data_IF_238617558411
#
_entry.id   IF_238617558411
#
_cell.length_a   1.000
_cell.length_b   1.000
_cell.length_c   1.000
_cell.angle_alpha   90.00
_cell.angle_beta   90.00
_cell.angle_gamma   90.00
#
_symmetry.space_group_name_H-M   'P 1'
#
loop_
_entity.id
_entity.type
_entity.pdbx_description
1 polymer ?
#
# COMPACT_ATOMS: atom_id res chain seq x y z
N UNK A 1 -5.09 42.23 -9.36
CA UNK A 1 -4.37 40.14 -8.85
C UNK A 1 -5.53 39.70 -8.42
N UNK A 2 -5.89 38.48 -9.26
CA UNK A 2 -6.57 37.34 -9.24
C UNK A 2 -6.12 36.14 -8.10
N UNK A 3 -6.75 35.75 -7.31
CA UNK A 3 -6.45 34.46 -6.17
C UNK A 3 -5.79 33.34 -7.26
N UNK A 4 -6.28 33.45 -8.03
CA UNK A 4 -5.66 32.45 -9.57
C UNK A 4 -3.53 32.98 -9.81
N UNK A 5 -3.79 33.98 -9.90
CA UNK A 5 -2.38 34.63 -10.46
C UNK A 5 -1.58 34.13 -9.21
N UNK A 6 -1.87 33.63 -7.78
CA UNK A 6 -1.09 33.87 -6.56
C UNK A 6 -0.69 32.33 -6.53
N UNK A 7 -1.73 31.36 -7.21
CA UNK A 7 -1.55 30.25 -6.53
C UNK A 7 -1.08 29.39 -7.77
N UNK A 8 0.03 28.05 -7.22
CA UNK A 8 0.12 27.89 -8.43
C UNK A 8 -0.38 26.40 -8.60
N UNK A 9 -1.20 26.08 -8.01
CA UNK A 9 -2.33 24.89 -8.65
C UNK A 9 -2.94 25.46 -9.48
N UNK A 10 -3.43 24.46 -10.46
CA UNK A 10 -4.70 24.96 -11.17
C UNK A 10 -6.14 24.63 -10.02
N UNK A 11 -6.44 26.03 -10.56
CA UNK A 11 -8.01 26.06 -9.51
C UNK A 11 -9.71 25.36 -10.53
N UNK A 12 -8.77 24.61 -12.21
CA UNK A 12 -9.89 24.37 -12.56
C UNK A 12 -9.98 22.90 -12.99
N UNK A 13 -8.72 22.11 -11.81
CA UNK A 13 -8.52 20.48 -11.21
C UNK A 13 -9.65 20.72 -10.57
N UNK A 14 -10.51 19.35 -10.44
CA UNK A 14 -11.78 18.97 -9.73
C UNK A 14 -10.41 18.10 -8.12
N UNK A 15 -10.21 19.19 -7.42
CA UNK A 15 -9.87 18.46 -6.03
C UNK A 15 -10.59 17.35 -5.46
N UNK A 16 -10.59 16.07 -5.57
CA UNK A 16 -11.47 14.89 -4.72
C UNK A 16 -11.54 15.61 -3.17
N UNK A 17 -12.05 15.80 -2.72
CA UNK A 17 -12.85 15.80 -1.50
C UNK A 17 -12.06 14.48 -0.50
N UNK A 18 -12.30 13.45 -1.41
CA UNK A 18 -12.15 11.87 -0.55
C UNK A 18 -11.35 11.30 -1.88
N UNK A 19 -10.21 10.81 -1.41
CA UNK A 19 -9.55 9.32 -1.74
C UNK A 19 -10.28 8.26 -1.65
N UNK A 20 -10.16 8.19 -3.08
CA UNK A 20 -10.72 6.70 -3.20
C UNK A 20 -9.47 5.42 -3.50
N UNK A 21 -9.29 4.83 -2.52
CA UNK A 21 -8.41 3.78 -2.07
C UNK A 21 -8.18 2.55 -3.30
N UNK A 22 -8.93 2.53 -3.89
CA UNK A 22 -9.15 0.97 -5.25
C UNK A 22 -9.25 2.02 -6.27
N UNK A 23 -8.67 3.30 -6.46
CA UNK A 23 -8.52 4.05 -7.78
C UNK A 23 -7.14 4.03 -7.86
N UNK A 24 -6.34 2.89 -8.60
CA UNK A 24 -4.99 2.93 -8.61
C UNK A 24 -4.54 3.15 -10.50
N UNK A 25 -5.37 3.97 -10.99
CA UNK A 25 -4.95 4.01 -12.56
C UNK A 25 -3.89 5.17 -12.43
N UNK A 26 -2.94 5.17 -13.64
CA UNK A 26 -2.15 5.76 -13.49
C UNK A 26 -2.14 7.11 -13.47
N UNK A 27 -3.41 7.77 -13.77
CA UNK A 27 -3.65 8.78 -13.87
C UNK A 27 -3.44 9.91 -12.52
N UNK A 28 -4.55 8.78 -11.77
CA UNK A 28 -4.83 8.98 -10.21
C UNK A 28 -3.61 9.21 -9.49
N UNK A 29 -2.87 7.59 -10.03
CA UNK A 29 -1.67 8.07 -8.97
C UNK A 29 -0.47 9.09 -9.26
N UNK A 30 -0.55 9.46 -10.29
CA UNK A 30 0.32 10.59 -10.48
C UNK A 30 -0.25 11.86 -10.31
N UNK A 31 -1.58 12.19 -10.00
CA UNK A 31 -2.22 13.39 -10.20
C UNK A 31 -1.68 13.42 -8.05
N UNK A 32 -2.67 12.68 -7.46
CA UNK A 32 -1.92 11.65 -6.13
C UNK A 32 -0.71 12.46 -5.34
N UNK A 33 0.14 12.11 -6.24
CA UNK A 33 1.84 12.32 -6.02
C UNK A 33 1.97 13.25 -6.24
N UNK A 34 1.82 14.04 -7.06
CA UNK A 34 2.05 15.73 -7.79
C UNK A 34 1.45 16.54 -6.47
N UNK A 35 0.08 16.22 -6.03
CA UNK A 35 -0.84 17.17 -5.07
C UNK A 35 -0.52 17.13 -3.58
N UNK A 36 0.38 15.91 -3.31
CA UNK A 36 0.94 15.65 -2.30
C UNK A 36 2.17 16.70 -1.63
N UNK A 37 1.37 17.29 -0.62
CA UNK A 37 2.36 18.09 0.26
C UNK A 37 3.12 17.47 1.39
N UNK A 38 4.46 17.51 1.35
CA UNK A 38 5.10 16.72 2.16
C UNK A 38 5.50 17.89 3.73
N UNK A 39 4.92 17.52 4.71
CA UNK A 39 5.93 18.71 6.17
C UNK A 39 6.39 17.81 6.57
N UNK A 40 7.42 18.51 7.04
CA UNK A 40 8.67 17.94 8.00
C UNK A 40 8.34 16.59 9.54
N UNK A 41 7.12 17.18 9.53
CA UNK A 41 5.94 15.73 10.77
C UNK A 41 6.14 14.95 9.73
N UNK A 42 5.23 14.29 8.35
CA UNK A 42 4.92 13.75 7.74
C UNK A 42 5.88 13.07 7.33
N UNK A 43 7.28 13.82 6.96
CA UNK A 43 8.59 13.20 6.68
C UNK A 43 8.99 12.20 7.74
N UNK A 44 9.01 12.98 8.95
CA UNK A 44 9.23 11.82 10.09
C UNK A 44 8.73 10.27 10.56
N UNK A 45 7.60 10.58 10.13
CA UNK A 45 6.80 9.56 10.20
C UNK A 45 6.92 8.48 9.29
N UNK A 46 7.17 9.15 7.57
CA UNK A 46 7.44 7.93 6.91
C UNK A 46 8.61 7.54 6.80
N UNK A 47 9.99 7.69 7.53
CA UNK A 47 11.02 7.76 8.25
C UNK A 47 10.94 6.62 9.10
N UNK A 48 9.90 6.81 10.28
CA UNK A 48 9.52 6.23 10.82
C UNK A 48 8.83 4.77 10.78
N UNK A 49 7.97 5.02 9.65
CA UNK A 49 7.26 3.60 9.07
C UNK A 49 8.47 2.56 8.56
N UNK A 50 9.73 3.45 7.48
CA UNK A 50 10.79 2.42 7.00
C UNK A 50 11.76 1.90 8.05
N UNK A 51 11.79 2.82 8.60
CA UNK A 51 12.87 1.94 9.76
C UNK A 51 11.97 0.69 10.50
N UNK A 52 10.84 0.71 11.10
CA UNK A 52 10.46 -0.44 11.33
C UNK A 52 9.86 -1.57 10.11
N UNK A 53 9.53 -1.11 9.35
CA UNK A 53 9.22 -1.93 7.77
C UNK A 53 10.28 -2.29 7.60
N UNK A 54 11.83 -2.06 7.58
CA UNK A 54 13.19 -2.52 7.03
C UNK A 54 13.86 -3.52 7.86
N UNK A 55 13.40 -3.32 8.98
CA UNK A 55 14.19 -3.97 10.18
C UNK A 55 12.81 -4.99 10.64
N UNK A 56 14.20 -6.29 11.01
CA UNK A 56 13.66 -7.30 12.08
C UNK A 56 12.64 -7.25 13.24
N UNK A 57 11.51 -6.21 12.59
CA UNK A 57 10.51 -6.58 13.55
C UNK A 57 9.42 -7.45 13.64
N UNK A 58 9.11 -8.20 14.47
CA UNK A 58 7.74 -8.95 14.18
C UNK A 58 6.41 -8.25 14.08
N UNK A 59 6.24 -7.24 14.05
CA UNK A 59 4.78 -6.68 14.06
C UNK A 59 3.88 -6.77 12.74
N UNK A 60 2.91 -6.80 13.14
CA UNK A 60 2.39 -7.04 11.68
C UNK A 60 1.68 -6.31 11.19
N UNK A 61 1.14 -5.18 12.26
CA UNK A 61 -0.06 -4.23 11.91
C UNK A 61 0.32 -2.46 11.98
N UNK A 62 0.25 -1.66 11.45
CA UNK A 62 0.68 -0.23 11.62
C UNK A 62 -0.39 0.36 11.81
N UNK A 63 -1.28 1.23 12.73
CA UNK A 63 -2.43 1.78 12.59
C UNK A 63 -1.81 3.46 12.40
N UNK A 64 -3.08 3.70 11.44
CA UNK A 64 -2.66 5.40 11.06
C UNK A 64 -4.02 6.09 11.65
N UNK A 65 -3.71 6.60 12.70
CA UNK A 65 -5.27 7.21 13.56
C UNK A 65 -4.88 8.79 13.17
N UNK A 66 -5.82 10.19 13.44
CA UNK A 66 -6.12 11.64 13.35
C UNK A 66 -7.61 11.24 13.43
N UNK A 67 -7.91 12.98 13.37
CA UNK A 67 -8.98 13.32 12.52
C UNK A 67 -9.37 13.56 11.22
N UNK A 68 -10.78 13.79 11.29
CA UNK A 68 -11.23 13.56 10.33
C UNK A 68 -10.42 14.34 9.33
N UNK A 69 -10.39 14.57 7.84
CA UNK A 69 -9.97 15.57 7.24
C UNK A 69 -8.52 15.58 7.08
N UNK A 70 -7.80 15.12 8.15
CA UNK A 70 -6.42 14.72 8.60
C UNK A 70 -5.18 14.28 7.58
N UNK A 71 -5.63 13.63 5.97
CA UNK A 71 -5.09 13.05 5.21
C UNK A 71 -4.22 11.73 5.65
N UNK A 72 -5.16 11.01 6.13
CA UNK A 72 -5.16 9.21 6.48
C UNK A 72 -4.71 8.65 5.52
N UNK A 73 -5.77 8.62 4.66
CA UNK A 73 -5.80 7.90 3.68
C UNK A 73 -4.97 8.15 2.70
N UNK A 74 -4.86 9.45 2.21
CA UNK A 74 -3.65 9.98 1.33
C UNK A 74 -2.18 9.27 1.95
N UNK A 75 -1.95 10.02 3.02
CA UNK A 75 -0.87 9.18 3.76
C UNK A 75 -0.17 7.96 2.95
N UNK A 76 -1.39 6.67 3.70
CA UNK A 76 -1.74 5.47 3.76
C UNK A 76 -1.04 4.55 2.38
N UNK A 77 -2.38 5.52 1.14
CA UNK A 77 -2.24 5.48 -0.47
C UNK A 77 -0.73 5.36 -1.04
N UNK A 78 -0.48 6.78 -0.58
CA UNK A 78 1.28 6.91 -0.87
C UNK A 78 2.18 5.88 -0.39
N UNK A 79 1.76 5.53 0.73
CA UNK A 79 3.11 4.26 1.33
C UNK A 79 2.78 2.99 0.33
N UNK A 80 1.64 3.18 0.24
CA UNK A 80 1.51 1.85 -0.76
C UNK A 80 1.92 1.72 -2.11
N UNK A 81 1.94 3.05 -2.62
CA UNK A 81 2.44 3.50 -3.82
C UNK A 81 4.46 3.53 -3.81
N UNK A 82 5.20 3.88 -2.82
CA UNK A 82 6.16 3.86 -2.57
C UNK A 82 6.61 2.51 -2.19
N UNK A 83 5.73 1.06 -1.65
CA UNK A 83 5.97 -0.29 -1.48
C UNK A 83 5.81 -0.87 -2.82
N UNK A 84 4.65 -0.90 -3.64
CA UNK A 84 4.26 -1.23 -4.66
C UNK A 84 5.33 -0.75 -5.95
N UNK A 85 5.70 0.64 -6.01
CA UNK A 85 6.33 0.83 -7.07
C UNK A 85 5.95 1.12 -8.57
N UNK A 86 4.40 1.01 -8.83
CA UNK A 86 4.11 1.25 -10.27
C UNK A 86 5.20 2.20 -10.70
N UNK A 87 5.44 1.78 -12.19
CA UNK A 87 5.93 2.53 -13.31
C UNK A 87 4.84 3.59 -13.67
N UNK A 88 4.92 5.29 -13.84
CA UNK A 88 4.01 5.76 -13.96
C UNK A 88 5.06 6.99 -15.21
N UNK A 89 4.33 6.62 -16.43
CA UNK A 89 4.87 7.19 -17.44
C UNK A 89 6.57 7.18 -17.62
N UNK A 90 6.80 6.23 -17.78
CA UNK A 90 8.19 5.76 -17.55
C UNK A 90 9.00 5.88 -16.15
N UNK A 91 8.49 6.22 -15.55
CA UNK A 91 9.03 6.83 -14.02
C UNK A 91 8.80 6.06 -12.75
N UNK A 92 9.14 5.24 -11.98
CA UNK A 92 8.95 4.50 -10.85
C UNK A 92 8.39 5.32 -9.71
N UNK A 93 6.86 5.33 -9.06
CA UNK A 93 6.32 6.07 -8.40
C UNK A 93 7.70 6.07 -7.20
N UNK A 94 7.85 5.93 -6.62
CA UNK A 94 8.76 5.76 -5.34
C UNK A 94 9.94 7.02 -5.90
N UNK A 95 10.77 7.14 -6.94
CA UNK A 95 11.15 8.02 -7.48
C UNK A 95 10.36 9.50 -7.24
N UNK A 96 9.45 9.26 -7.99
CA UNK A 96 8.64 10.44 -8.16
C UNK A 96 8.20 11.25 -6.55
N UNK A 97 7.99 10.32 -5.49
CA UNK A 97 7.22 10.47 -4.18
C UNK A 97 8.53 10.56 -3.48
N UNK A 98 9.65 10.61 -3.27
CA UNK A 98 10.93 10.91 -2.71
C UNK A 98 11.16 12.32 -3.35
N UNK A 99 11.02 12.88 -4.43
CA UNK A 99 11.16 13.87 -4.85
C UNK A 99 10.07 14.89 -4.06
N UNK A 100 8.80 14.34 -3.93
CA UNK A 100 8.25 15.64 -3.38
C UNK A 100 9.31 15.91 -1.60
N UNK A 101 10.20 15.27 -1.13
CA UNK A 101 10.41 15.72 -0.25
C UNK A 101 11.80 16.45 -0.12
N UNK A 102 11.19 17.68 -0.91
CA UNK A 102 12.17 18.79 -0.96
C UNK A 102 11.98 19.85 -0.54
N UNK A 103 13.21 20.49 0.19
CA UNK A 103 12.60 21.77 1.21
C UNK A 103 12.32 21.49 2.33
N UNK A 104 12.51 20.18 3.33
CA UNK A 104 12.19 20.31 4.22
C UNK A 104 13.28 20.01 5.10
N UNK A 105 13.09 19.76 6.52
CA UNK A 105 14.53 19.50 7.24
C UNK A 105 15.04 18.54 6.67
N UNK A 106 16.12 18.26 7.26
CA UNK A 106 17.59 17.21 7.00
C UNK A 106 17.11 16.22 5.48
N UNK A 107 16.40 16.82 4.59
CA UNK A 107 16.00 15.96 3.40
C UNK A 107 17.07 15.20 2.84
N UNK A 108 18.12 15.33 2.75
CA UNK A 108 19.20 14.00 2.48
C UNK A 108 18.95 13.14 3.68
N UNK A 109 18.71 12.89 4.64
CA UNK A 109 18.60 12.04 5.68
C UNK A 109 17.35 11.17 5.60
N UNK A 110 16.18 11.87 5.06
CA UNK A 110 15.20 11.60 4.74
C UNK A 110 14.62 11.06 3.66
N UNK A 111 15.55 11.18 2.47
CA UNK A 111 15.70 10.99 1.11
C UNK A 111 16.31 9.29 0.97
N UNK A 112 17.51 9.50 1.56
CA UNK A 112 18.49 7.94 2.47
C UNK A 112 17.39 6.86 2.75
N UNK A 113 17.01 7.59 3.77
CA UNK A 113 15.72 6.49 4.51
C UNK A 113 14.64 5.69 3.69
N UNK A 114 14.14 6.85 3.23
CA UNK A 114 13.21 5.99 2.17
C UNK A 114 14.09 5.25 1.02
N UNK A 115 15.06 4.97 0.50
CA UNK A 115 15.53 4.81 -0.52
C UNK A 115 15.87 3.17 -0.25
N UNK A 116 15.81 3.20 0.83
CA UNK A 116 15.98 1.83 1.64
C UNK A 116 15.13 0.94 0.95
N UNK A 117 13.92 1.19 1.28
CA UNK A 117 12.82 0.46 -0.28
C UNK A 117 13.26 -0.12 -1.19
N UNK A 118 14.28 0.36 -1.86
CA UNK A 118 14.85 -0.09 -2.80
C UNK A 118 15.06 -1.56 -3.07
N UNK A 119 15.31 -1.85 -1.86
CA UNK A 119 15.49 -3.74 -1.99
C UNK A 119 14.76 -4.15 -1.54
N UNK A 120 13.38 -4.13 -1.33
CA UNK A 120 12.24 -4.30 -0.78
C UNK A 120 11.64 -4.87 -2.08
N UNK A 121 10.69 -5.60 -2.21
CA UNK A 121 9.56 -6.37 -3.26
C UNK A 121 8.85 -6.60 -2.58
N UNK A 122 7.28 -5.89 -2.62
CA UNK A 122 5.89 -6.23 -2.03
C UNK A 122 5.04 -5.71 -3.24
N UNK A 123 4.34 -6.75 -2.65
CA UNK A 123 3.03 -6.59 -3.28
C UNK A 123 1.70 -5.96 -2.53
N UNK A 124 1.21 -4.91 -2.52
CA UNK A 124 0.24 -4.12 -2.30
C UNK A 124 -1.00 -4.26 -2.60
N UNK A 125 -2.34 -4.37 -1.21
CA UNK A 125 -3.51 -4.19 -1.82
C UNK A 125 -4.62 -3.23 -0.84
N UNK A 126 -4.86 -2.45 -1.69
CA UNK A 126 -5.64 -1.38 -1.24
C UNK A 126 -6.91 -2.03 -1.42
N UNK A 127 -8.22 -1.63 0.37
CA UNK A 127 -9.12 -2.08 0.36
C UNK A 127 -9.57 -1.28 1.37
N UNK A 128 -10.90 -1.13 0.87
CA UNK A 128 -11.76 -0.51 1.48
C UNK A 128 -12.56 -0.85 2.67
N UNK A 129 -12.40 -1.37 3.49
CA UNK A 129 -13.61 -2.07 4.45
C UNK A 129 -14.80 -1.73 4.33
N UNK A 130 -15.43 -0.72 4.30
CA UNK A 130 -16.74 -0.28 4.58
C UNK A 130 -17.02 -0.23 3.18
N UNK A 131 -16.86 -0.49 2.02
CA UNK A 131 -17.12 -1.41 1.00
C UNK A 131 -17.49 -2.09 0.55
N UNK A 132 -16.58 -3.75 1.16
CA UNK A 132 -16.48 -5.02 1.02
C UNK A 132 -17.95 -5.88 1.75
N UNK A 133 -18.13 -6.66 1.24
CA UNK A 133 -18.84 -7.85 2.14
C UNK A 133 -17.80 -8.43 3.22
N UNK A 134 -17.89 -8.57 4.47
CA UNK A 134 -17.76 -8.50 5.57
C UNK A 134 -18.64 -10.09 6.23
N UNK A 135 -19.47 -10.39 5.33
CA UNK A 135 -20.23 -11.39 6.48
C UNK A 135 -19.84 -13.35 6.46
N UNK A 136 -18.37 -13.17 6.15
CA UNK A 136 -17.57 -14.14 5.99
C UNK A 136 -16.33 -13.88 7.09
N UNK A 137 -16.45 -12.84 7.56
CA UNK A 137 -15.18 -12.19 8.20
C UNK A 137 -14.12 -11.31 7.62
N UNK A 138 -13.46 -10.57 8.08
CA UNK A 138 -12.55 -9.49 8.06
C UNK A 138 -10.96 -10.77 7.11
N UNK A 139 -10.53 -11.30 7.54
CA UNK A 139 -9.63 -12.20 7.27
C UNK A 139 -9.88 -13.00 5.87
N UNK A 140 -11.56 -13.47 5.76
CA UNK A 140 -11.44 -13.98 4.53
C UNK A 140 -11.89 -12.82 3.21
N UNK A 141 -12.44 -11.45 3.53
CA UNK A 141 -12.97 -10.64 2.64
C UNK A 141 -11.07 -9.95 2.30
N UNK A 142 -9.72 -9.63 3.68
CA UNK A 142 -8.72 -9.65 2.45
C UNK A 142 -7.93 -10.75 1.86
N UNK A 143 -7.73 -12.00 2.11
CA UNK A 143 -7.22 -12.96 1.17
C UNK A 143 -8.17 -13.03 0.19
N UNK A 144 -9.54 -12.59 -0.13
CA UNK A 144 -10.50 -12.64 -1.31
C UNK A 144 -9.86 -12.00 -2.35
N UNK A 145 -9.32 -10.60 -1.73
CA UNK A 145 -8.89 -9.35 -2.59
C UNK A 145 -7.58 -9.30 -2.98
N UNK A 146 -7.03 -9.83 -1.96
CA UNK A 146 -5.24 -10.34 -2.23
C UNK A 146 -5.34 -11.88 -3.51
N UNK A 147 -6.24 -12.83 -3.66
CA UNK A 147 -6.34 -13.75 -4.50
C UNK A 147 -6.22 -12.90 -5.77
N UNK A 148 -7.38 -11.71 -5.82
CA UNK A 148 -7.95 -10.57 -7.00
C UNK A 148 -6.76 -10.06 -7.73
N UNK A 149 -5.72 -9.46 -6.78
CA UNK A 149 -4.32 -8.69 -7.07
C UNK A 149 -3.56 -9.65 -7.56
N UNK A 150 -3.79 -11.48 -7.76
CA UNK A 150 -2.89 -11.92 -8.29
C UNK A 150 -3.56 -12.58 -9.95
N UNK A 151 -4.53 -11.97 -9.90
CA UNK A 151 -5.45 -12.50 -11.34
C UNK A 151 -5.81 -13.90 -10.79
N UNK A 152 -6.43 -14.03 -9.24
CA UNK A 152 -6.87 -15.60 -9.46
C UNK A 152 -8.13 -14.86 -8.85
N UNK A 153 -9.05 -16.70 -9.25
CA UNK A 153 -10.51 -16.26 -8.84
C UNK A 153 -10.58 -16.02 -7.61
N UNK A 154 -11.19 -15.78 -6.79
CA UNK A 154 -12.39 -15.49 -5.40
C UNK A 154 -12.29 -16.03 -4.91
N UNK A 155 -12.41 -17.34 -5.10
CA UNK A 155 -13.44 -18.57 -5.04
C UNK A 155 -12.32 -19.69 -4.13
N UNK A 156 -12.87 -21.03 -3.84
CA UNK A 156 -12.16 -22.18 -3.42
C UNK A 156 -11.11 -22.64 -4.70
N UNK A 157 -11.68 -22.12 -5.52
CA UNK A 157 -10.69 -22.70 -6.88
C UNK A 157 -9.56 -21.75 -7.25
N UNK A 158 -9.52 -20.56 -6.64
CA UNK A 158 -8.74 -19.43 -6.38
C UNK A 158 -7.75 -19.81 -5.45
N UNK A 159 -8.41 -20.06 -4.17
CA UNK A 159 -7.24 -20.82 -3.20
C UNK A 159 -6.49 -22.12 -3.67
N UNK A 160 -7.08 -22.90 -4.16
CA UNK A 160 -6.55 -24.07 -4.94
C UNK A 160 -5.08 -23.74 -5.86
N UNK A 161 -5.38 -22.81 -6.61
CA UNK A 161 -4.30 -22.13 -7.38
C UNK A 161 -3.16 -21.68 -6.74
N UNK A 162 -3.67 -20.65 -5.58
CA UNK A 162 -2.87 -20.63 -5.10
C UNK A 162 -1.58 -21.31 -4.42
N UNK A 163 -2.37 -22.16 -3.57
CA UNK A 163 -1.76 -23.25 -2.88
C UNK A 163 -0.75 -24.05 -4.34
N UNK A 164 -1.01 -24.02 -5.36
CA UNK A 164 -0.58 -24.78 -6.00
C UNK A 164 0.82 -23.95 -6.87
N UNK A 165 0.59 -22.68 -6.92
CA UNK A 165 1.60 -21.84 -6.80
C UNK A 165 2.82 -21.87 -5.81
N UNK A 166 1.87 -22.16 -4.87
CA UNK A 166 3.03 -22.04 -3.29
C UNK A 166 3.67 -23.71 -3.22
N UNK A 167 3.15 -24.50 -3.50
CA UNK A 167 3.81 -25.65 -3.35
C UNK A 167 4.93 -26.14 -4.47
N UNK A 168 5.27 -24.92 -5.35
CA UNK A 168 6.44 -25.17 -6.60
C UNK A 168 7.20 -24.23 -5.83
N UNK A 169 7.47 -23.21 -4.67
CA UNK A 169 8.27 -22.37 -4.31
C UNK A 169 8.48 -22.87 -2.68
N UNK A 170 9.14 -23.75 -2.85
CA UNK A 170 9.43 -24.47 -0.81
C UNK A 170 9.41 -23.85 0.39
N UNK A 171 9.45 -22.47 0.29
CA UNK A 171 10.07 -21.95 1.62
C UNK A 171 9.46 -20.70 2.23
N UNK A 172 8.40 -20.57 1.62
CA UNK A 172 7.99 -19.01 1.82
C UNK A 172 6.65 -19.15 2.51
N UNK A 173 5.83 -19.88 2.46
CA UNK A 173 4.46 -21.01 2.58
C UNK A 173 3.89 -21.09 4.16
N UNK A 174 5.04 -21.42 5.18
CA UNK A 174 4.89 -22.24 6.10
C UNK A 174 4.31 -20.97 7.27
N UNK A 175 5.16 -19.68 6.91
CA UNK A 175 4.91 -18.83 8.12
C UNK A 175 3.24 -17.59 7.60
N UNK A 176 3.22 -17.88 6.20
CA UNK A 176 2.18 -17.29 5.70
C UNK A 176 0.62 -17.93 5.78
N UNK A 177 0.63 -19.16 5.95
CA UNK A 177 -0.59 -19.98 6.01
C UNK A 177 -0.49 -20.11 7.71
N UNK A 178 0.66 -20.61 8.43
CA UNK A 178 0.21 -19.91 10.53
C UNK A 178 -0.59 -18.50 10.02
N UNK A 179 -0.34 -17.59 10.11
CA UNK A 179 -1.10 -16.19 10.31
C UNK A 179 -2.34 -16.39 9.84
N UNK A 180 -3.02 -16.88 8.45
CA UNK A 180 -4.27 -17.36 8.71
C UNK A 180 -5.29 -18.10 8.62
N UNK A 181 -4.40 -18.33 10.54
CA UNK A 181 -5.68 -19.77 11.38
C UNK A 181 -6.98 -19.36 11.40
N UNK A 182 -7.67 -18.43 10.83
CA UNK A 182 -9.02 -18.16 10.95
C UNK A 182 -9.48 -18.91 9.87
N UNK A 183 -8.88 -19.09 8.56
CA UNK A 183 -8.87 -19.90 7.53
C UNK A 183 -8.72 -21.90 7.56
N UNK A 184 -8.50 -21.64 8.92
CA UNK A 184 -8.09 -23.19 9.04
C UNK A 184 -9.47 -24.37 9.23
N UNK A 185 -10.25 -23.26 9.29
CA UNK A 185 -12.23 -24.32 9.93
C UNK A 185 -12.74 -24.48 8.42
N UNK A 186 -12.20 -23.47 7.29
CA UNK A 186 -12.77 -23.36 5.72
C UNK A 186 -12.31 -24.20 4.77
N UNK A 187 -10.95 -24.44 5.28
CA UNK A 187 -10.52 -25.12 3.76
C UNK A 187 -9.22 -26.16 4.53
N UNK A 188 -9.19 -27.53 4.52
CA UNK A 188 -7.95 -28.35 5.11
C UNK A 188 -7.29 -28.07 3.90
N UNK A 189 -6.56 -27.24 4.55
CA UNK A 189 -4.95 -27.23 4.09
C UNK A 189 -4.09 -28.67 4.10
N UNK A 190 -4.43 -29.74 3.67
CA UNK A 190 -3.18 -30.73 3.55
C UNK A 190 -2.00 -30.72 1.91
N UNK A 191 -1.77 -29.73 2.27
CA UNK A 191 -0.50 -29.54 1.79
C UNK A 191 0.62 -30.81 1.92
N UNK A 192 0.24 -31.48 0.50
CA UNK A 192 1.58 -33.19 0.61
C UNK A 192 2.51 -32.74 1.20
N UNK A 193 3.44 -33.65 2.34
CA UNK A 193 4.45 -33.52 2.77
C UNK A 193 5.31 -34.26 1.65
N UNK A 194 6.51 -33.55 0.73
CA UNK A 194 7.37 -34.55 -0.24
C UNK A 194 8.32 -34.26 0.64
#
# INVERSE_FOLDING_TARGET
>A
MKVKEILTIDLTEDIKNVIDLEDISEKEIQAEIESYIVTDGLAREYVGFVDTFTSDILETGVWISGFYGSGKSYFGKLLGYMLSNPNIGGTPARDRIIQRFTGINDEALVKNALSRLNTITSRVVFLDIAKQDTSKGIAYTLFRNFLKSLNLPENEHGIFLFQLMLSERKTIVQDFIFDVSGLKSAVPLKLPVI
#
